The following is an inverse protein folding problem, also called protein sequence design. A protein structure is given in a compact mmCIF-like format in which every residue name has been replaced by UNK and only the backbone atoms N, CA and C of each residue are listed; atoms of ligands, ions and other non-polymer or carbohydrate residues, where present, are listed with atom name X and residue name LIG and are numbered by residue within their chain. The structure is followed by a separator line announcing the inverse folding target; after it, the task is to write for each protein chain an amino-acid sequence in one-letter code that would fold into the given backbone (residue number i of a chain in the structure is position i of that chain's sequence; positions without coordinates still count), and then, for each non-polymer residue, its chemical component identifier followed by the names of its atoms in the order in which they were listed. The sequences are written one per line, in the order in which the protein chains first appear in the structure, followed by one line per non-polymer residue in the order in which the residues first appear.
data_IF_275085241759
#
_entry.id   IF_275085241759
#
_cell.length_a   1.000
_cell.length_b   1.000
_cell.length_c   1.000
_cell.angle_alpha   90.00
_cell.angle_beta   90.00
_cell.angle_gamma   90.00
#
_symmetry.space_group_name_H-M   'P 1'
#
loop_
_entity.id
_entity.type
_entity.pdbx_description
1 polymer ?
#
# COMPACT_ATOMS: atom_id res chain seq x y z
N UNK A 1 17.34 11.45 -4.09
CA UNK A 1 17.35 10.86 -5.06
C UNK A 1 15.76 11.01 -5.55
N UNK A 2 15.87 11.64 -6.43
CA UNK A 2 14.25 11.76 -7.18
C UNK A 2 13.13 10.31 -6.97
N UNK A 3 12.57 10.30 -6.87
CA UNK A 3 11.33 9.28 -6.91
C UNK A 3 10.49 9.49 -8.19
N UNK A 4 11.76 8.82 -9.50
CA UNK A 4 11.06 9.20 -10.42
C UNK A 4 9.76 7.67 -10.43
N UNK A 5 8.68 8.32 -11.05
CA UNK A 5 7.59 6.97 -11.03
C UNK A 5 7.59 6.83 -12.33
N UNK A 6 7.84 5.73 -13.00
CA UNK A 6 7.65 4.87 -14.25
C UNK A 6 6.23 4.59 -14.04
N UNK A 7 5.16 5.68 -15.27
CA UNK A 7 3.78 5.55 -15.21
C UNK A 7 4.16 4.90 -16.77
N UNK A 8 3.28 4.30 -16.73
CA UNK A 8 2.25 3.66 -18.52
C UNK A 8 1.85 4.87 -19.21
N UNK A 9 2.45 4.28 -20.47
CA UNK A 9 0.99 5.29 -21.18
C UNK A 9 -0.56 5.34 -21.00
N UNK A 10 -0.59 6.30 -20.55
CA UNK A 10 -2.50 6.74 -20.03
C UNK A 10 -2.48 6.33 -18.86
N UNK A 11 -1.36 6.25 -18.03
CA UNK A 11 -1.23 6.06 -16.56
C UNK A 11 -1.04 7.45 -15.75
N UNK A 12 -1.95 7.97 -14.91
CA UNK A 12 -2.31 8.71 -14.19
C UNK A 12 -2.31 9.03 -12.99
N UNK A 13 -1.46 9.71 -11.57
CA UNK A 13 -1.63 9.42 -10.52
C UNK A 13 -2.87 10.20 -10.28
N UNK A 14 -3.74 9.54 -9.12
CA UNK A 14 -4.78 10.36 -9.21
C UNK A 14 -4.65 10.18 -7.86
N UNK A 15 -3.82 10.01 -6.64
CA UNK A 15 -4.06 10.20 -5.26
C UNK A 15 -2.15 9.86 -4.40
N UNK A 16 -1.74 10.79 -3.91
CA UNK A 16 -0.25 10.68 -3.09
C UNK A 16 -0.70 11.05 -1.38
N UNK A 17 -0.13 10.03 -1.00
CA UNK A 17 -0.10 9.58 0.85
C UNK A 17 1.18 9.39 0.96
N UNK A 18 1.85 9.92 2.04
CA UNK A 18 2.55 9.36 3.18
C UNK A 18 1.95 8.92 4.54
N UNK A 19 3.10 7.66 3.93
CA UNK A 19 2.85 6.56 5.03
C UNK A 19 3.60 5.34 5.11
N UNK A 20 3.71 4.53 5.81
CA UNK A 20 4.42 2.95 5.94
C UNK A 20 4.12 1.88 5.58
N UNK A 21 4.84 1.22 4.65
CA UNK A 21 5.40 0.08 4.05
C UNK A 21 5.50 -0.75 5.86
N UNK A 22 4.74 -2.31 6.03
CA UNK A 22 4.73 -3.00 7.06
C UNK A 22 5.31 -3.99 6.46
N UNK A 23 6.68 -4.78 6.19
CA UNK A 23 6.49 -6.25 5.71
C UNK A 23 7.07 -6.87 6.98
N UNK A 24 5.88 -8.54 7.32
CA UNK A 24 6.53 -9.34 7.76
C UNK A 24 7.66 -10.29 7.65
N UNK A 25 8.76 -10.08 8.14
CA UNK A 25 9.58 -11.48 7.08
C UNK A 25 10.12 -11.97 8.95
N UNK A 26 9.31 -13.33 8.49
CA UNK A 26 9.94 -14.60 9.67
C UNK A 26 9.21 -13.98 11.51
N UNK A 27 10.38 -13.53 11.67
CA UNK A 27 9.85 -13.06 12.88
C UNK A 27 10.29 -11.57 13.16
N UNK A 28 10.44 -10.73 12.48
CA UNK A 28 10.58 -9.72 12.40
C UNK A 28 9.43 -8.62 11.43
N UNK A 29 9.01 -7.37 12.49
CA UNK A 29 8.18 -6.81 11.30
C UNK A 29 9.50 -5.77 11.09
N UNK A 30 9.46 -5.52 10.16
CA UNK A 30 10.18 -3.45 9.34
C UNK A 30 9.10 -3.01 8.75
N UNK A 31 9.60 -1.80 9.29
CA UNK A 31 8.46 -0.62 8.90
C UNK A 31 9.63 0.31 7.82
N UNK A 32 9.17 -0.07 7.22
CA UNK A 32 9.52 1.22 5.57
C UNK A 32 9.00 2.47 5.37
N UNK A 33 9.31 3.44 5.72
CA UNK A 33 8.64 4.90 5.79
C UNK A 33 8.92 5.02 4.59
N UNK A 34 8.00 5.83 3.47
CA UNK A 34 7.87 6.17 2.09
C UNK A 34 6.38 6.79 2.11
N UNK A 35 6.03 7.13 0.60
CA UNK A 35 5.54 7.54 0.24
C UNK A 35 4.33 6.52 -0.52
N UNK A 36 2.77 6.64 -0.72
CA UNK A 36 2.39 5.53 -1.82
C UNK A 36 1.83 6.11 -2.94
N UNK A 37 1.73 6.05 -4.50
CA UNK A 37 0.79 6.78 -5.17
C UNK A 37 -0.44 5.29 -6.03
N UNK A 38 -0.98 6.22 -5.89
CA UNK A 38 -2.99 5.33 -6.46
C UNK A 38 -3.00 6.15 -7.40
N UNK A 39 -2.57 5.32 -8.39
CA UNK A 39 -2.96 5.75 -9.66
C UNK A 39 -3.96 5.17 -10.42
N UNK A 40 -4.56 5.21 -11.70
CA UNK A 40 -5.73 4.96 -12.51
C UNK A 40 -5.37 2.93 -12.58
N UNK A 41 -4.67 2.78 -12.13
CA UNK A 41 -4.24 1.40 -13.13
C UNK A 41 -3.61 0.75 -11.65
N UNK A 42 -2.87 0.79 -10.70
CA UNK A 42 -1.92 0.50 -9.68
C UNK A 42 -2.12 1.29 -8.60
N UNK A 43 -1.43 0.41 -7.17
CA UNK A 43 -0.78 1.61 -6.05
C UNK A 43 0.68 1.05 -6.43
N UNK A 44 1.62 1.96 -5.89
CA UNK A 44 2.77 1.84 -6.28
C UNK A 44 3.49 3.23 -4.55
N UNK A 45 4.06 1.90 -4.07
CA UNK A 45 4.95 2.80 -2.73
C UNK A 45 6.19 2.38 -2.92
N UNK A 46 6.55 3.49 -2.69
CA UNK A 46 8.55 3.92 -2.88
C UNK A 46 9.48 4.43 -1.38
N UNK A 47 9.63 3.40 -0.73
CA UNK A 47 10.09 4.17 0.58
C UNK A 47 11.27 2.88 1.17
N UNK A 48 12.42 3.84 1.93
CA UNK A 48 13.80 2.28 2.39
C UNK A 48 14.32 2.61 1.63
N UNK A 49 15.60 1.56 1.55
CA UNK A 49 16.63 2.32 0.49
C UNK A 49 16.17 1.43 -0.68
N UNK A 50 15.54 -0.05 -0.75
CA UNK A 50 14.95 -0.75 -1.95
C UNK A 50 13.56 -0.87 -2.02
N UNK A 51 12.75 -0.70 -1.20
CA UNK A 51 11.17 -1.36 -1.20
C UNK A 51 10.90 -0.63 -2.20
N UNK A 52 9.92 -0.75 -3.54
CA UNK A 52 9.49 -0.60 -4.22
C UNK A 52 8.37 -1.79 -4.25
N UNK A 53 7.06 -1.27 -3.77
CA UNK A 53 5.88 -2.28 -4.17
C UNK A 53 5.48 -1.79 -5.46
N UNK A 54 4.56 -2.52 -6.22
CA UNK A 54 3.21 -2.27 -7.42
C UNK A 54 2.14 -3.61 -7.41
N UNK A 55 1.19 -2.73 -7.13
CA UNK A 55 -0.03 -3.77 -7.08
C UNK A 55 -0.81 -3.08 -7.90
N UNK A 56 -0.83 -3.94 -9.31
CA UNK A 56 -2.27 -3.80 -9.84
C UNK A 56 -3.69 -3.84 -9.63
N UNK A 57 -4.42 -3.13 -9.57
CA UNK A 57 -5.54 -3.22 -8.96
C UNK A 57 -6.62 -4.75 -9.38
N UNK A 58 -6.00 -5.08 -10.60
CA UNK A 58 -6.80 -6.29 -11.08
C UNK A 58 -6.06 -7.60 -10.46
N UNK A 59 -5.16 -7.43 -9.56
CA UNK A 59 -4.23 -8.13 -8.85
C UNK A 59 -4.89 -8.32 -7.59
N UNK A 60 -5.37 -7.27 -7.12
CA UNK A 60 -6.41 -7.50 -5.91
C UNK A 60 -7.58 -8.23 -5.77
N UNK A 61 -7.48 -9.33 -4.89
CA UNK A 61 -8.44 -10.07 -4.54
C UNK A 61 -9.38 -9.23 -3.10
N UNK A 62 -9.12 -8.83 -2.34
CA UNK A 62 -9.18 -7.99 -1.41
C UNK A 62 -8.63 -7.07 -0.63
N UNK A 63 -9.67 -5.82 -0.42
CA UNK A 63 -8.86 -4.94 0.47
C UNK A 63 -9.52 -4.84 1.86
N UNK A 64 -8.81 -4.50 3.13
CA UNK A 64 -9.80 -4.26 4.38
C UNK A 64 -8.76 -3.72 5.37
N UNK A 65 -9.51 -2.60 6.44
CA UNK A 65 -8.88 -2.29 7.42
C UNK A 65 -8.00 -3.13 8.36
N UNK A 66 -6.47 -3.16 8.96
CA UNK A 66 -5.94 -3.94 9.38
C UNK A 66 -5.23 -3.36 10.93
N UNK A 67 -4.73 -3.87 11.72
CA UNK A 67 -3.52 -3.41 13.10
C UNK A 67 -2.33 -3.82 12.13
N UNK A 68 -1.48 -2.60 12.08
CA UNK A 68 -0.02 -2.61 11.84
C UNK A 68 0.59 -2.24 13.13
N UNK A 69 1.62 -2.76 12.84
CA UNK A 69 2.86 -2.81 14.45
C UNK A 69 2.35 -3.57 16.32
N UNK A 70 3.10 -3.77 16.60
CA UNK A 70 3.22 -4.22 18.03
C UNK A 70 2.41 -3.21 19.11
N UNK A 71 1.91 -1.93 18.75
CA UNK A 71 2.06 -1.24 19.95
C UNK A 71 0.18 -0.77 20.11
N UNK A 72 0.18 -0.99 18.91
CA UNK A 72 -1.87 -0.70 18.74
C UNK A 72 -2.73 -1.33 18.66
N UNK A 73 -2.97 -2.54 19.19
CA UNK A 73 -3.94 -3.65 18.96
C UNK A 73 -5.67 -3.16 19.34
N UNK A 74 -5.73 -2.32 19.14
CA UNK A 74 -7.11 -1.52 19.07
C UNK A 74 -7.43 -0.91 18.22
N UNK A 75 -6.75 0.41 17.15
CA UNK A 75 -6.73 0.66 16.28
C UNK A 75 -6.28 0.47 14.69
N UNK A 76 -7.37 0.18 14.21
CA UNK A 76 -6.93 0.04 12.59
C UNK A 76 -5.42 0.70 12.18
N UNK A 77 -4.58 0.85 12.27
CA UNK A 77 -3.71 1.73 11.52
C UNK A 77 -3.10 1.75 10.23
N UNK A 78 -3.55 0.54 9.96
CA UNK A 78 -3.17 0.01 8.31
C UNK A 78 -4.52 -0.45 7.44
N UNK A 79 -4.36 -0.51 6.56
CA UNK A 79 -4.79 -1.05 5.29
C UNK A 79 -3.88 -2.53 4.51
N UNK A 80 -4.70 -4.00 4.92
CA UNK A 80 -4.76 -5.17 4.63
C UNK A 80 -5.10 -5.10 2.66
N UNK A 81 -4.31 -5.18 1.96
CA UNK A 81 -4.58 -6.05 0.86
C UNK A 81 -4.06 -7.24 0.15
N UNK A 82 -4.79 -8.41 0.14
CA UNK A 82 -4.64 -9.53 -0.40
C UNK A 82 -4.69 -9.77 -2.41
N UNK A 83 -3.68 -10.23 -2.71
CA UNK A 83 -3.48 -10.07 -4.14
C UNK A 83 -4.07 -12.01 -4.33
N UNK A 84 -4.54 -12.01 -5.55
CA UNK A 84 -4.56 -13.36 -5.94
C UNK A 84 -3.69 -14.19 -6.14
N UNK A 85 -2.27 -14.08 -6.03
CA UNK A 85 -1.61 -15.50 -5.64
C UNK A 85 -1.02 -15.52 -5.11
N UNK A 86 -2.29 -15.12 -3.53
CA UNK A 86 -1.82 -15.27 -2.01
C UNK A 86 -0.60 -14.81 -1.49
N UNK A 87 -0.40 -13.44 -2.06
CA UNK A 87 0.68 -12.20 -1.38
C UNK A 87 -0.28 -11.09 -0.71
N UNK A 88 0.42 -11.03 0.87
CA UNK A 88 -0.29 -9.71 1.48
C UNK A 88 0.82 -8.70 1.84
N UNK A 89 0.01 -7.32 1.15
CA UNK A 89 0.73 -6.24 1.91
C UNK A 89 0.14 -5.55 2.79
N UNK A 90 0.85 -4.63 3.69
CA UNK A 90 0.34 -4.08 4.60
C UNK A 90 0.63 -3.33 4.74
N UNK A 91 -0.82 -2.03 4.49
CA UNK A 91 0.26 -0.35 4.01
C UNK A 91 -0.68 0.07 5.15
N UNK A 92 0.16 1.26 6.04
CA UNK A 92 -0.08 2.20 6.93
C UNK A 92 -0.05 3.00 6.63
N UNK A 93 -1.20 4.07 6.57
CA UNK A 93 -1.99 5.17 5.69
C UNK A 93 -2.75 5.65 6.46
N UNK A 94 -3.28 7.20 6.92
CA UNK A 94 -4.07 7.81 7.32
C UNK A 94 -5.52 8.17 6.35
N UNK A 95 -6.37 8.63 6.57
CA UNK A 95 -7.53 7.95 5.80
C UNK A 95 -7.76 6.44 5.09
N UNK A 96 -7.53 5.67 6.43
CA UNK A 96 -7.55 4.30 5.37
C UNK A 96 -8.96 4.09 4.98
N UNK A 97 -9.84 4.61 5.33
CA UNK A 97 -11.40 4.62 5.03
C UNK A 97 -11.54 5.26 3.82
N UNK A 98 -11.18 6.30 3.52
CA UNK A 98 -11.07 6.59 2.16
C UNK A 98 -10.50 5.71 0.73
N UNK A 99 -9.14 5.75 1.32
CA UNK A 99 -8.03 4.63 0.93
C UNK A 99 -8.95 2.99 0.09
N UNK A 100 -9.43 2.67 1.28
CA UNK A 100 -9.95 0.56 1.05
C UNK A 100 -11.02 1.70 -0.37
N UNK A 101 -11.83 3.04 0.28
CA UNK A 101 -13.28 2.70 -0.69
C UNK A 101 -12.50 3.09 -1.98
N UNK A 102 -11.38 3.85 -2.19
CA UNK A 102 -10.96 4.49 -3.29
C UNK A 102 -10.17 2.88 -3.83
N UNK A 103 -9.43 1.83 -3.36
CA UNK A 103 -8.95 0.59 -3.93
C UNK A 103 -10.29 0.03 -4.56
N UNK A 104 -11.56 -0.14 -3.54
CA UNK A 104 -12.59 -0.95 -3.68
C UNK A 104 -13.12 -0.35 -5.59
N UNK A 105 -13.23 0.73 -5.37
CA UNK A 105 -13.83 1.55 -6.50
C UNK A 105 -13.16 1.33 -8.39
N UNK A 106 -11.64 0.48 -7.56
CA UNK A 106 -10.82 0.66 -8.94
C UNK A 106 -10.81 -1.00 -9.45
N UNK A 107 -10.99 -1.86 -7.99
CA UNK A 107 -10.88 -3.43 -8.33
C UNK A 107 -12.22 -3.56 -9.24
#
# INVERSE_FOLDING_TARGET
MADTLELREGESVEKEIKGDYWEKSFCFYSQKTGKYWFTNERIIFRGGFIAAVDIPYTDIESVKACNVGPLIPFLPTGVKVSTKDGKTYKLSVLKRKEIIAFIESKM
#
